data_IF_613676510118
#
_entry.id   IF_613676510118
#
_cell.length_a   1.000
_cell.length_b   1.000
_cell.length_c   1.000
_cell.angle_alpha   90.00
_cell.angle_beta   90.00
_cell.angle_gamma   90.00
#
_symmetry.space_group_name_H-M   'P 1'
#
loop_
_entity.id
_entity.type
_entity.pdbx_description
1 polymer ?
#
# COMPACT_ATOMS: atom_id res chain seq x y z
N UNK A 1 0.58 8.25 -10.99
CA UNK A 1 0.94 8.93 -10.02
C UNK A 1 0.62 8.01 -8.77
N UNK A 2 1.19 8.36 -7.18
CA UNK A 2 0.88 7.45 -6.48
C UNK A 2 0.34 8.11 -5.37
N UNK A 3 -0.28 9.25 -5.94
CA UNK A 3 -0.86 10.43 -5.11
C UNK A 3 -2.11 9.75 -3.92
N UNK A 4 -1.57 8.14 -3.14
CA UNK A 4 -2.43 8.20 -1.72
C UNK A 4 -2.50 8.90 -1.09
N UNK A 5 -3.11 9.48 -0.30
CA UNK A 5 -3.73 10.11 0.85
C UNK A 5 -3.71 9.35 1.87
N UNK A 6 -3.27 9.42 3.00
CA UNK A 6 -3.59 8.46 4.64
C UNK A 6 -5.36 9.47 5.02
N UNK A 7 -6.23 8.58 5.00
CA UNK A 7 -7.26 8.82 5.23
C UNK A 7 -7.80 8.72 6.71
N UNK A 8 -7.61 7.74 7.18
CA UNK A 8 -8.00 7.16 8.28
C UNK A 8 -7.09 5.91 8.91
N UNK A 9 -6.99 5.88 10.53
CA UNK A 9 -6.21 4.82 10.94
C UNK A 9 -7.09 4.34 12.07
N UNK A 10 -7.00 3.43 12.80
CA UNK A 10 -7.81 2.37 13.96
C UNK A 10 -6.33 1.18 13.79
N UNK A 11 -5.81 1.72 14.91
CA UNK A 11 -4.51 0.96 15.63
C UNK A 11 -3.75 0.99 14.50
N UNK A 12 -3.18 -0.39 14.08
CA UNK A 12 -1.90 -0.82 13.01
C UNK A 12 -2.42 -0.46 11.36
N UNK A 13 -3.99 -0.50 11.56
CA UNK A 13 -4.52 -0.17 9.95
C UNK A 13 -4.75 0.89 9.42
N UNK A 14 -3.73 1.50 8.40
CA UNK A 14 -3.74 2.83 7.92
C UNK A 14 -4.55 2.35 6.43
N UNK A 15 -5.73 3.50 6.29
CA UNK A 15 -6.48 3.86 5.28
C UNK A 15 -5.89 4.40 4.05
N UNK A 16 -5.32 4.42 3.32
CA UNK A 16 -4.96 4.84 1.62
C UNK A 16 -6.30 5.09 0.51
N UNK A 17 -6.56 6.82 0.51
CA UNK A 17 -7.12 6.51 -0.94
C UNK A 17 -6.21 7.63 -2.00
N UNK A 18 -6.64 7.01 -3.38
CA UNK A 18 -6.18 8.07 -4.68
C UNK A 18 -7.12 9.14 -4.77
N UNK A 19 -6.84 10.06 -5.51
CA UNK A 19 -8.17 11.01 -6.46
C UNK A 19 -8.51 10.51 -7.34
N UNK A 20 -8.12 9.81 -7.83
CA UNK A 20 -8.94 8.67 -9.08
C UNK A 20 -9.37 7.53 -8.09
N UNK A 21 -9.87 7.69 -7.06
CA UNK A 21 -10.74 6.39 -6.56
C UNK A 21 -10.45 5.48 -5.75
N UNK A 22 -9.16 5.03 -6.26
CA UNK A 22 -8.42 3.31 -5.93
C UNK A 22 -8.05 3.82 -4.40
N UNK A 23 -8.49 2.51 -3.88
CA UNK A 23 -8.43 2.75 -2.09
C UNK A 23 -7.50 1.26 -1.56
N UNK A 24 -6.61 1.23 -0.50
CA UNK A 24 -6.02 0.34 0.27
C UNK A 24 -5.99 0.61 1.73
N UNK A 25 -6.12 -0.67 2.28
CA UNK A 25 -5.79 -0.67 3.92
C UNK A 25 -4.17 -1.14 4.16
N UNK A 26 -3.09 -0.93 4.30
CA UNK A 26 -1.86 -1.33 4.58
C UNK A 26 -1.67 -1.13 6.60
N UNK A 27 -1.66 -2.43 7.09
CA UNK A 27 -1.17 -2.25 7.83
C UNK A 27 0.39 -2.05 8.31
N UNK A 28 0.80 -1.48 9.58
CA UNK A 28 1.58 -0.17 10.00
C UNK A 28 1.92 -0.74 11.29
N UNK A 29 2.85 -1.66 11.39
CA UNK A 29 3.59 -1.95 12.78
C UNK A 29 5.05 -2.23 12.63
N UNK A 30 5.64 -1.64 13.45
CA UNK A 30 7.31 -1.69 13.40
C UNK A 30 7.56 -2.72 13.71
N UNK A 31 7.05 -3.78 13.79
CA UNK A 31 7.94 -5.28 15.00
C UNK A 31 7.75 -6.30 13.97
N UNK A 32 6.74 -6.45 12.23
CA UNK A 32 7.27 -7.56 11.38
C UNK A 32 6.79 -7.22 9.75
N UNK A 33 7.53 -8.20 9.44
CA UNK A 33 7.11 -8.00 7.59
C UNK A 33 5.39 -8.33 7.14
N UNK A 34 5.76 -7.74 6.25
CA UNK A 34 4.35 -7.71 5.76
C UNK A 34 4.18 -9.01 4.46
N UNK A 35 3.21 -10.41 4.79
CA UNK A 35 3.52 -11.43 4.07
C UNK A 35 3.42 -11.48 2.77
N UNK A 36 3.96 -12.02 1.74
CA UNK A 36 3.76 -11.59 0.26
C UNK A 36 2.09 -12.11 -0.17
N UNK A 37 0.97 -12.42 0.55
CA UNK A 37 -0.45 -12.51 0.10
C UNK A 37 -0.94 -11.14 -0.32
N UNK A 38 -0.75 -10.75 1.53
CA UNK A 38 -1.15 -9.22 1.56
C UNK A 38 -0.55 -8.34 0.51
N UNK A 39 1.19 -8.82 0.59
CA UNK A 39 1.62 -7.15 -0.28
C UNK A 39 0.90 -7.80 -1.67
N UNK A 40 0.49 -8.51 -1.91
CA UNK A 40 -0.15 -8.64 -3.43
C UNK A 40 -1.61 -8.08 -3.70
N UNK A 41 -2.29 -8.37 -2.33
CA UNK A 41 -3.90 -7.75 -2.80
C UNK A 41 -3.09 -6.27 -1.89
N UNK A 42 -2.46 -5.86 -1.53
CA UNK A 42 -2.36 -3.80 -1.72
C UNK A 42 -1.77 -3.73 -2.89
N UNK A 43 -0.88 -4.33 -3.66
CA UNK A 43 -0.38 -3.89 -5.10
C UNK A 43 -1.89 -3.79 -5.82
N UNK A 44 -2.72 -5.36 -5.57
CA UNK A 44 -3.69 -5.56 -6.63
C UNK A 44 -4.61 -4.05 -6.42
N UNK A 45 -5.38 -3.60 -5.42
CA UNK A 45 -5.65 -2.69 -5.01
C UNK A 45 -5.36 -1.17 -5.61
N UNK A 46 -3.82 -0.99 -5.36
CA UNK A 46 -3.36 0.00 -5.58
C UNK A 46 -2.96 0.21 -7.40
N UNK A 47 -3.57 -1.19 -8.11
CA UNK A 47 -3.34 -1.06 -9.71
C UNK A 47 -1.74 -1.43 -9.87
N UNK A 48 -0.96 -1.27 -9.19
CA UNK A 48 0.77 -1.36 -8.83
C UNK A 48 0.68 -2.70 -9.39
N UNK A 49 1.78 -2.79 -10.99
CA UNK A 49 2.47 -4.22 -11.08
C UNK A 49 3.13 -4.22 -10.61
N UNK A 50 3.71 -5.84 -10.12
CA UNK A 50 5.08 -6.10 -9.30
C UNK A 50 6.13 -5.33 -10.17
N UNK A 51 6.68 -5.04 -11.60
CA UNK A 51 7.51 -4.78 -12.51
C UNK A 51 7.41 -3.04 -11.65
N UNK A 52 6.32 -2.30 -11.37
CA UNK A 52 5.98 -0.87 -10.78
C UNK A 52 6.84 -1.06 -9.18
N UNK A 53 6.03 -2.21 -8.64
CA UNK A 53 6.49 -2.05 -7.05
C UNK A 53 8.36 -2.78 -7.03
N UNK A 54 8.72 -3.30 -7.95
CA UNK A 54 10.07 -3.51 -7.48
C UNK A 54 10.75 -2.34 -7.85
N UNK A 55 10.46 -1.34 -9.30
CA UNK A 55 11.43 -0.36 -9.48
C UNK A 55 11.40 0.84 -8.13
N UNK A 56 9.97 1.27 -7.61
CA UNK A 56 9.54 2.05 -6.08
C UNK A 56 10.42 1.30 -4.98
N UNK A 57 10.91 0.06 -4.87
CA UNK A 57 11.20 -0.64 -3.95
C UNK A 57 12.83 -0.33 -3.79
N UNK A 58 13.13 -0.83 -5.50
CA UNK A 58 14.66 0.25 -5.38
C UNK A 58 15.34 1.61 -5.41
N UNK A 59 14.38 2.43 -5.56
CA UNK A 59 14.56 3.96 -5.07
C UNK A 59 14.75 4.71 -3.79
N UNK A 60 14.29 3.76 -2.58
CA UNK A 60 14.48 3.72 -1.10
C UNK A 60 15.48 3.72 -0.68
#
# INVERSE_FOLDING_TARGET
MLDFQKVHQVGSHVRYVHPDGRKTVVPVHGNEDLGTGLIKEILKQSRISREMYEELRKKI
#
